data_IF_777296913657
#
_entry.id   IF_777296913657
#
_cell.length_a   1.000
_cell.length_b   1.000
_cell.length_c   1.000
_cell.angle_alpha   90.00
_cell.angle_beta   90.00
_cell.angle_gamma   90.00
#
_symmetry.space_group_name_H-M   'P 1'
#
loop_
_entity.id
_entity.type
_entity.pdbx_description
1 polymer ?
#
# COMPACT_ATOMS: atom_id res chain seq x y z
N UNK A 1 -7.30 18.09 -13.70
CA UNK A 1 -6.43 16.88 -12.91
C UNK A 1 -7.02 15.87 -12.27
N UNK A 2 -7.85 15.13 -11.98
CA UNK A 2 -8.57 14.07 -11.27
C UNK A 2 -8.13 13.03 -10.89
N UNK A 3 -8.23 13.32 -10.11
CA UNK A 3 -7.81 11.86 -8.65
C UNK A 3 -6.51 12.94 -7.28
N UNK A 4 -6.80 11.83 -6.43
CA UNK A 4 -5.58 12.40 -5.49
C UNK A 4 -4.59 12.42 -5.54
N UNK A 5 -3.21 13.47 -5.05
CA UNK A 5 -2.00 13.36 -5.44
C UNK A 5 -1.23 12.45 -4.31
N UNK A 6 -0.63 11.88 -5.13
CA UNK A 6 0.03 10.16 -4.31
C UNK A 6 0.61 10.78 -2.98
N UNK A 7 0.83 9.74 -2.47
CA UNK A 7 1.74 10.01 -0.65
C UNK A 7 2.99 10.40 -0.98
N UNK A 8 3.68 11.51 -0.37
CA UNK A 8 5.19 11.85 -0.55
C UNK A 8 6.14 11.09 0.33
N UNK A 9 5.40 10.21 0.97
CA UNK A 9 6.60 8.83 1.48
C UNK A 9 6.87 8.04 0.73
N UNK A 10 6.18 7.58 -0.71
CA UNK A 10 6.47 6.93 -1.30
C UNK A 10 7.30 7.55 -2.30
N UNK A 11 8.21 6.28 -2.55
CA UNK A 11 9.34 6.31 -3.41
C UNK A 11 9.50 7.19 -4.89
N UNK A 12 10.60 7.97 -5.46
CA UNK A 12 10.17 8.66 -6.37
C UNK A 12 9.56 8.45 -7.45
N UNK A 13 10.34 6.60 -7.94
CA UNK A 13 9.53 5.83 -9.12
C UNK A 13 7.87 5.41 -9.07
N UNK A 14 7.75 5.15 -7.51
CA UNK A 14 6.52 5.04 -7.72
C UNK A 14 5.20 6.38 -7.82
N UNK A 15 6.00 7.77 -7.10
CA UNK A 15 5.40 8.75 -7.31
C UNK A 15 5.02 9.47 -9.01
N UNK A 16 6.14 8.69 -9.71
CA UNK A 16 6.10 8.70 -10.90
C UNK A 16 4.71 8.36 -12.13
N UNK A 17 4.91 6.74 -11.86
CA UNK A 17 4.12 6.01 -11.80
C UNK A 17 2.41 6.70 -11.73
N UNK A 18 2.28 6.76 -10.58
CA UNK A 18 1.01 7.26 -9.85
C UNK A 18 0.79 8.83 -10.86
N UNK A 19 1.72 9.79 -10.50
CA UNK A 19 1.17 10.55 -11.59
C UNK A 19 0.73 10.88 -12.95
N UNK A 20 1.46 9.78 -13.89
CA UNK A 20 1.26 9.00 -14.81
C UNK A 20 -0.29 8.67 -15.38
N UNK A 21 -0.48 7.03 -14.25
CA UNK A 21 -2.05 6.93 -13.84
C UNK A 21 -2.77 8.32 -13.80
N UNK A 22 -2.44 9.43 -12.86
CA UNK A 22 -3.35 10.39 -12.84
C UNK A 22 -3.27 11.26 -14.04
N UNK A 23 -2.70 11.54 -14.88
CA UNK A 23 -2.18 12.31 -16.11
C UNK A 23 -3.68 11.61 -17.43
N UNK A 24 -3.11 10.45 -17.56
CA UNK A 24 -3.87 9.55 -18.09
C UNK A 24 -5.27 8.49 -17.92
N UNK A 25 -6.17 9.42 -16.67
CA UNK A 25 -6.87 8.42 -16.15
C UNK A 25 -8.30 8.60 -17.39
N UNK A 26 -8.32 9.81 -17.53
CA UNK A 26 -9.27 10.41 -18.38
C UNK A 26 -9.64 9.79 -20.12
N UNK A 27 -8.37 9.58 -20.91
CA UNK A 27 -7.85 9.21 -22.06
C UNK A 27 -8.35 7.78 -21.85
N UNK A 28 -7.07 6.83 -20.95
CA UNK A 28 -7.19 5.35 -20.49
C UNK A 28 -7.11 5.16 -19.31
N UNK A 29 -8.48 4.20 -18.54
CA UNK A 29 -8.51 4.15 -17.12
C UNK A 29 -7.62 2.79 -17.45
N UNK A 30 -7.53 1.65 -17.96
CA UNK A 30 -7.20 1.04 -18.42
C UNK A 30 -5.44 1.14 -17.77
N UNK A 31 -4.89 2.21 -18.62
CA UNK A 31 -3.36 2.70 -18.55
C UNK A 31 -3.47 3.06 -17.17
N UNK A 32 -3.91 3.81 -16.89
CA UNK A 32 -4.45 4.31 -15.19
C UNK A 32 -3.92 3.23 -14.15
N UNK A 33 -5.28 2.42 -13.91
CA UNK A 33 -5.31 0.82 -13.61
C UNK A 33 -3.88 0.01 -13.72
N UNK A 34 -3.13 -0.31 -15.33
CA UNK A 34 -1.75 -1.04 -14.94
C UNK A 34 -0.51 -0.28 -14.35
N UNK A 35 -1.14 1.32 -14.53
CA UNK A 35 0.22 1.77 -13.54
C UNK A 35 0.43 1.69 -12.40
N UNK A 36 -0.96 1.91 -12.27
CA UNK A 36 -1.39 1.42 -10.29
C UNK A 36 -1.15 -0.13 -9.67
N UNK A 37 -1.24 -0.86 -10.76
CA UNK A 37 -0.83 -2.33 -10.45
C UNK A 37 0.82 -2.42 -10.48
N UNK A 38 1.53 -1.19 -11.25
CA UNK A 38 2.59 -1.84 -11.16
C UNK A 38 3.66 -0.97 -9.59
N UNK A 39 2.74 0.20 -9.81
CA UNK A 39 3.19 0.84 -8.24
C UNK A 39 2.50 0.21 -6.91
N UNK A 40 1.70 -0.40 -6.99
CA UNK A 40 1.76 -1.50 -5.72
C UNK A 40 2.87 -2.40 -6.02
N UNK A 41 3.12 -3.01 -7.36
CA UNK A 41 3.80 -4.15 -7.11
C UNK A 41 5.64 -3.64 -6.48
N UNK A 42 5.57 -2.20 -7.05
CA UNK A 42 6.83 -1.76 -6.82
C UNK A 42 6.90 -1.19 -4.98
N UNK A 43 5.86 -0.54 -4.54
CA UNK A 43 5.75 -0.39 -3.32
C UNK A 43 5.45 -1.50 -2.31
N UNK A 44 5.48 -2.47 -2.61
CA UNK A 44 5.77 -4.25 -1.67
C UNK A 44 7.24 -4.42 -2.04
N UNK A 45 7.77 -4.06 -2.83
CA UNK A 45 9.10 -4.38 -2.79
C UNK A 45 10.06 -3.32 -1.89
N UNK A 46 9.57 -1.68 -2.16
CA UNK A 46 9.76 -0.72 -1.02
C UNK A 46 9.95 -1.08 0.46
N UNK A 47 8.73 -2.02 0.48
CA UNK A 47 8.11 -2.76 2.09
C UNK A 47 8.98 -3.85 2.47
N UNK A 48 9.62 -4.12 1.84
CA UNK A 48 11.02 -5.38 2.08
C UNK A 48 10.11 -6.74 1.87
N UNK A 49 9.15 -6.70 0.66
CA UNK A 49 8.82 -8.02 0.04
C UNK A 49 9.62 -9.06 -0.74
N UNK A 50 9.38 -10.39 -0.41
CA UNK A 50 10.24 -11.24 -1.02
C UNK A 50 9.45 -12.10 -2.18
N UNK A 51 10.13 -12.61 -2.93
CA UNK A 51 9.12 -13.38 -3.95
C UNK A 51 9.08 -12.62 -5.60
N UNK A 52 8.74 -13.40 -6.54
CA UNK A 52 8.80 -13.62 -8.08
C UNK A 52 7.51 -13.11 -8.34
N UNK A 53 6.19 -13.14 -7.56
CA UNK A 53 4.96 -12.65 -7.69
C UNK A 53 4.71 -11.92 -7.02
N UNK A 54 3.23 -10.91 -7.18
CA UNK A 54 2.65 -10.14 -6.78
C UNK A 54 2.08 -10.92 -5.32
N UNK A 55 1.91 -12.06 -5.61
CA UNK A 55 1.04 -13.03 -4.66
C UNK A 55 1.94 -13.28 -4.00
N UNK A 56 2.98 -14.13 -4.25
CA UNK A 56 4.22 -14.31 -3.67
C UNK A 56 4.72 -12.88 -2.30
N UNK A 57 4.54 -11.88 -3.10
CA UNK A 57 4.73 -10.54 -2.35
C UNK A 57 4.24 -10.27 -1.02
N UNK A 58 2.83 -10.19 -1.49
CA UNK A 58 1.99 -10.14 -0.69
C UNK A 58 2.04 -11.02 0.70
N UNK A 59 2.00 -12.56 0.40
CA UNK A 59 2.01 -13.05 1.52
C UNK A 59 3.52 -13.23 1.90
N UNK A 60 4.33 -12.74 1.53
CA UNK A 60 5.86 -12.68 2.58
C UNK A 60 5.78 -11.67 3.45
N UNK A 61 5.41 -10.59 3.16
CA UNK A 61 4.87 -9.36 3.78
C UNK A 61 3.37 -10.05 4.75
N UNK A 62 2.55 -10.87 4.84
CA UNK A 62 1.47 -11.02 5.83
C UNK A 62 2.80 -11.93 6.69
N UNK A 63 3.39 -12.32 5.93
CA UNK A 63 4.33 -13.31 7.36
C UNK A 63 5.37 -12.54 8.06
N UNK A 64 5.54 -10.89 7.77
CA UNK A 64 6.37 -10.35 8.51
C UNK A 64 5.39 -9.32 9.26
N UNK A 65 4.05 -9.81 9.34
CA UNK A 65 3.10 -9.04 10.15
C UNK A 65 2.21 -8.00 9.60
N UNK A 66 2.22 -7.82 8.15
CA UNK A 66 1.61 -7.04 7.61
C UNK A 66 -0.03 -6.96 8.17
N UNK A 67 -0.67 -6.08 8.49
CA UNK A 67 -2.44 -5.71 8.59
C UNK A 67 -3.13 -5.86 7.98
N UNK A 68 -3.68 -6.96 8.41
CA UNK A 68 -5.49 -7.35 7.54
C UNK A 68 -5.79 -6.53 6.23
N UNK A 69 -6.16 -5.44 6.92
CA UNK A 69 -6.44 -4.50 5.56
C UNK A 69 -5.62 -4.09 4.68
N UNK A 70 -4.23 -3.88 5.37
CA UNK A 70 -3.20 -3.50 4.32
C UNK A 70 -3.03 -5.00 3.36
N UNK A 71 -3.12 -5.93 3.63
CA UNK A 71 -3.37 -7.35 2.60
C UNK A 71 -4.48 -7.02 1.68
N UNK A 72 -6.03 -7.17 2.60
CA UNK A 72 -7.01 -6.78 1.63
C UNK A 72 -6.87 -5.74 0.61
N UNK A 73 -6.69 -4.70 0.97
CA UNK A 73 -6.41 -3.37 -0.19
C UNK A 73 -5.37 -4.08 -1.27
N UNK A 74 -3.95 -4.31 -0.61
CA UNK A 74 -3.33 -4.94 -1.55
C UNK A 74 -3.67 -6.19 -3.12
N UNK A 75 -4.49 -6.77 -2.01
CA UNK A 75 -4.99 -7.98 -3.16
C UNK A 75 -6.11 -7.69 -3.85
N UNK A 76 -7.34 -6.04 -3.36
CA UNK A 76 -7.97 -5.69 -4.14
C UNK A 76 -7.72 -4.94 -5.60
N UNK A 77 -6.04 -4.59 -5.39
CA UNK A 77 -5.40 -3.32 -6.44
C UNK A 77 -5.01 -5.11 -7.56
N UNK A 78 -4.45 -5.60 -6.88
CA UNK A 78 -4.39 -6.87 -8.05
C UNK A 78 -5.47 -7.92 -8.64
N UNK A 79 -6.42 -7.61 -7.71
CA UNK A 79 -7.45 -8.67 -8.44
C UNK A 79 -8.10 -7.64 -9.60
N UNK A 80 -8.56 -6.80 -9.15
CA UNK A 80 -9.92 -6.06 -9.31
C UNK A 80 -8.84 -5.36 -10.97
N UNK A 81 -9.63 -5.77 -12.08
CA UNK A 81 -9.16 -5.49 -13.44
C UNK A 81 -8.39 -6.07 -14.62
N UNK A 82 -8.09 -7.05 -13.25
CA UNK A 82 -6.51 -8.32 -13.95
C UNK A 82 -7.45 -9.74 -14.51
N UNK A 83 -8.84 -9.50 -14.17
CA UNK A 83 -9.80 -10.63 -14.65
C UNK A 83 -10.32 -10.39 -15.07
N UNK A 84 -10.26 -11.23 -17.05
CA UNK A 84 -11.22 -10.69 -18.01
C UNK A 84 -12.60 -11.30 -17.46
N UNK A 85 -13.35 -10.85 -17.41
CA UNK A 85 -14.89 -11.01 -16.82
C UNK A 85 -14.79 -12.10 -17.76
N UNK A 86 -15.31 -13.63 -17.58
CA UNK A 86 -16.55 -14.98 -18.49
C UNK A 86 -17.60 -13.81 -18.40
N UNK A 87 -18.51 -14.24 -19.12
CA UNK A 87 -19.84 -13.88 -19.59
C UNK A 87 -20.57 -14.45 -18.29
N UNK A 88 -21.61 -13.34 -17.45
CA UNK A 88 -22.50 -14.09 -16.53
C UNK A 88 -21.45 -13.62 -14.77
N UNK A 89 -20.20 -13.04 -14.96
CA UNK A 89 -20.09 -12.82 -13.45
C UNK A 89 -20.19 -11.48 -13.37
N UNK A 90 -19.72 -10.54 -12.84
CA UNK A 90 -20.16 -9.16 -12.09
C UNK A 90 -18.75 -8.80 -12.54
N UNK A 91 -19.08 -7.57 -13.62
CA UNK A 91 -18.29 -6.94 -14.97
C UNK A 91 -17.23 -5.95 -13.80
N UNK A 92 -15.95 -6.75 -13.31
CA UNK A 92 -15.13 -5.61 -12.81
C UNK A 92 -14.06 -4.83 -13.63
N UNK A 93 -14.47 -3.95 -14.84
CA UNK A 93 -13.59 -3.40 -15.73
C UNK A 93 -12.85 -2.88 -14.78
N UNK A 94 -11.76 -2.42 -15.93
CA UNK A 94 -10.91 -0.89 -15.84
C UNK A 94 -11.50 -0.26 -16.19
N UNK A 95 -12.71 0.42 -15.65
CA UNK A 95 -13.78 1.62 -16.14
C UNK A 95 -12.83 3.07 -14.81
N UNK A 96 -13.52 4.04 -15.58
CA UNK A 96 -12.71 5.21 -14.70
C UNK A 96 -13.20 4.89 -13.06
N UNK A 97 -13.94 4.62 -12.97
CA UNK A 97 -14.53 4.88 -10.99
C UNK A 97 -14.13 3.97 -10.36
N UNK A 98 -13.49 2.60 -11.49
CA UNK A 98 -12.46 1.58 -10.61
C UNK A 98 -10.58 1.87 -10.99
N UNK A 99 -10.90 2.84 -11.47
CA UNK A 99 -9.28 3.08 -11.88
C UNK A 99 -9.13 4.33 -10.56
N UNK A 100 -10.05 5.35 -10.44
CA UNK A 100 -10.39 6.44 -9.14
C UNK A 100 -10.25 5.42 -8.24
N UNK A 101 -10.94 4.48 -7.81
CA UNK A 101 -10.58 3.77 -6.20
C UNK A 101 -9.01 3.11 -6.37
N UNK A 102 -8.56 3.05 -7.29
CA UNK A 102 -7.59 2.39 -6.97
C UNK A 102 -6.25 3.47 -6.22
N UNK A 103 -6.40 4.36 -7.26
CA UNK A 103 -5.63 5.36 -6.39
C UNK A 103 -6.19 5.75 -5.08
N UNK A 104 -7.02 5.81 -4.15
CA UNK A 104 -6.92 6.03 -2.97
C UNK A 104 -6.56 4.56 -2.59
N UNK A 105 -6.84 3.31 -2.64
CA UNK A 105 -6.21 2.01 -2.13
C UNK A 105 -4.67 2.34 -1.97
N UNK A 106 -3.98 2.79 -3.36
CA UNK A 106 -2.47 3.03 -3.22
C UNK A 106 -2.07 4.08 -2.06
N UNK A 107 -2.86 5.04 -1.79
CA UNK A 107 -2.44 5.97 -1.29
C UNK A 107 -2.78 5.21 0.61
N UNK A 108 -3.57 4.76 0.76
CA UNK A 108 -3.81 4.72 1.80
C UNK A 108 -3.15 2.93 2.55
N UNK A 109 -2.27 1.99 1.38
CA UNK A 109 -1.23 1.73 1.62
C UNK A 109 0.09 2.25 2.24
N UNK A 110 -0.08 3.24 1.32
CA UNK A 110 1.30 4.08 1.59
C UNK A 110 0.90 4.72 2.84
N UNK A 111 -0.01 5.32 3.12
CA UNK A 111 -0.39 6.09 4.34
C UNK A 111 -0.02 4.67 5.82
N UNK A 112 -0.53 4.00 5.46
CA UNK A 112 -0.68 2.91 6.61
C UNK A 112 1.23 2.36 6.57
N UNK A 113 1.69 2.31 5.97
CA UNK A 113 2.68 1.46 5.71
C UNK A 113 4.38 2.47 5.75
N UNK A 114 4.18 3.49 5.54
CA UNK A 114 5.14 4.56 4.98
C UNK A 114 5.04 6.03 5.85
N UNK A 115 3.42 6.51 5.46
CA UNK A 115 3.43 7.87 6.44
C UNK A 115 3.23 7.41 8.03
N UNK A 116 2.45 6.95 8.93
CA UNK A 116 1.68 6.20 10.07
C UNK A 116 3.23 5.77 10.72
N UNK A 117 4.15 5.04 10.32
CA UNK A 117 4.88 4.71 11.07
C UNK A 117 6.39 5.93 11.50
N UNK A 118 6.20 6.48 10.13
CA UNK A 118 7.16 8.17 10.58
C UNK A 118 6.29 8.84 12.02
N UNK A 119 4.95 8.91 11.11
CA UNK A 119 4.34 9.78 12.43
C UNK A 119 5.32 9.26 13.29
N UNK A 120 4.21 8.57 13.76
CA UNK A 120 3.95 7.30 15.16
C UNK A 120 6.03 7.94 15.90
N UNK A 121 6.72 6.97 15.47
CA UNK A 121 8.02 7.39 15.29
C UNK A 121 8.88 8.99 16.16
N UNK A 122 8.14 9.98 15.10
CA UNK A 122 8.30 11.27 15.61
C UNK A 122 7.74 12.27 16.48
N UNK A 123 6.39 11.57 17.40
CA UNK A 123 5.97 11.23 18.33
C UNK A 123 6.43 11.11 19.31
N UNK A 124 6.98 9.34 19.25
CA UNK A 124 7.75 8.58 19.80
C UNK A 124 8.93 9.24 20.60
N UNK A 125 9.53 9.72 19.36
CA UNK A 125 10.81 10.48 19.56
C UNK A 125 10.90 12.27 20.47
N UNK A 126 10.00 12.52 21.11
CA UNK A 126 9.52 13.61 21.77
C UNK A 126 9.39 12.90 23.31
N UNK A 127 9.09 11.68 23.45
CA UNK A 127 9.29 11.31 24.71
C UNK A 127 10.59 11.25 26.02
N UNK A 128 10.55 11.59 26.75
CA UNK A 128 12.34 11.80 27.35
C UNK A 128 12.67 10.70 28.02
N UNK A 129 13.98 10.62 27.58
CA UNK A 129 15.09 8.63 27.28
C UNK A 129 14.43 8.32 28.64
N UNK A 130 14.49 9.04 29.87
CA UNK A 130 14.27 8.10 30.79
C UNK A 130 12.80 7.48 30.97
N UNK A 131 11.35 8.24 30.27
CA UNK A 131 10.22 7.77 30.16
C UNK A 131 10.66 6.38 29.14
N UNK A 132 11.25 6.56 28.06
CA UNK A 132 11.42 5.19 27.18
C UNK A 132 12.18 4.10 27.31
N UNK A 133 13.35 4.07 28.32
CA UNK A 133 14.17 3.74 29.38
C UNK A 133 12.97 2.35 30.29
N UNK A 134 12.12 3.02 30.52
CA UNK A 134 10.88 2.83 31.70
C UNK A 134 10.05 2.15 31.12
N UNK A 135 9.79 2.07 29.18
CA UNK A 135 8.60 1.51 28.90
C UNK A 135 9.13 0.53 28.14
N UNK A 136 10.58 0.49 27.83
CA UNK A 136 11.14 -0.94 27.05
C UNK A 136 11.88 -1.74 28.36
N UNK A 137 11.80 -1.65 29.73
CA UNK A 137 11.63 -2.41 30.61
C UNK A 137 10.13 -3.09 31.26
N UNK A 138 9.57 -2.37 31.23
CA UNK A 138 8.17 -2.60 31.17
C UNK A 138 7.51 -3.80 29.76
N UNK A 139 7.98 -3.69 28.53
CA UNK A 139 7.84 -3.69 27.50
C UNK A 139 8.38 -5.37 27.46
N UNK A 140 9.66 -5.54 28.00
CA UNK A 140 10.69 -6.72 28.01
C UNK A 140 10.42 -7.43 29.04
N UNK A 141 9.58 -7.18 29.77
CA UNK A 141 9.37 -7.88 31.05
C UNK A 141 7.51 -8.63 30.55
N UNK A 142 7.14 -7.88 29.72
CA UNK A 142 5.91 -8.79 29.07
C UNK A 142 6.13 -9.74 28.26
N UNK A 143 7.13 -9.54 27.46
CA UNK A 143 7.58 -10.64 26.23
C UNK A 143 8.42 -11.80 27.22
N UNK A 144 8.88 -11.80 28.31
CA UNK A 144 9.62 -13.01 28.95
C UNK A 144 9.09 -13.78 29.91
N UNK A 145 7.08 -13.48 30.07
CA UNK A 145 6.25 -13.82 30.51
C UNK A 145 5.78 -14.89 29.80
N UNK A 146 5.40 -14.91 28.08
CA UNK A 146 5.24 -15.65 26.93
C UNK A 146 5.91 -16.76 27.04
#
# INVERSE_FOLDING_TARGET
>A
MTGPSPNPDLSDDVQRDYEEARRILDQSPRGAAALLRLAVEKVCIELGAEGGTIDQRIASLVSKGLPEEVQQALDAVRVIGNEAVHPGQVDIRDDRDTASKLFELVNFIAFDRLTRPKQIASMYSMIPEGKRKAIDARNAKARNSE
#
